data_IF_410602001023
#
_entry.id   IF_410602001023
#
_cell.length_a   1.000
_cell.length_b   1.000
_cell.length_c   1.000
_cell.angle_alpha   90.00
_cell.angle_beta   90.00
_cell.angle_gamma   90.00
#
_symmetry.space_group_name_H-M   'P 1'
#
loop_
_entity.id
_entity.type
_entity.pdbx_description
1 polymer ?
#
# COMPACT_ATOMS: atom_id res chain seq x y z
N UNK A 1 0.05 -14.40 2.15
CA UNK A 1 -0.64 -13.99 3.58
C UNK A 1 -1.42 -15.06 3.66
N UNK A 2 -1.76 -15.41 4.72
CA UNK A 2 -3.13 -16.70 5.39
C UNK A 2 -4.03 -15.47 5.83
N UNK A 3 -5.21 -15.78 4.98
CA UNK A 3 -6.53 -15.08 5.79
C UNK A 3 -6.77 -15.36 7.05
N UNK A 4 -7.26 -14.55 7.60
CA UNK A 4 -7.94 -15.19 8.83
C UNK A 4 -9.68 -16.01 8.28
N UNK A 5 -9.95 -16.66 9.21
CA UNK A 5 -11.19 -17.04 8.98
C UNK A 5 -12.16 -15.59 9.19
N UNK A 6 -13.52 -16.09 8.24
CA UNK A 6 -14.01 -15.38 7.61
C UNK A 6 -14.19 -13.98 6.85
N UNK A 7 -12.71 -14.04 6.74
CA UNK A 7 -12.29 -12.94 5.45
C UNK A 7 -13.10 -13.08 4.41
N UNK A 8 -13.52 -11.51 3.67
CA UNK A 8 -14.30 -11.68 2.31
C UNK A 8 -13.33 -12.27 1.26
N UNK A 9 -13.50 -13.52 0.53
CA UNK A 9 -12.67 -14.52 -0.36
C UNK A 9 -12.28 -13.35 -0.98
N UNK A 10 -13.47 -12.46 -2.30
CA UNK A 10 -12.81 -11.71 -2.90
C UNK A 10 -12.01 -10.42 -2.58
N UNK A 11 -11.58 -10.09 -1.25
CA UNK A 11 -10.63 -9.61 -0.88
C UNK A 11 -9.45 -9.86 -0.89
N UNK A 12 -9.76 -11.22 -0.48
CA UNK A 12 -8.26 -12.37 -0.22
C UNK A 12 -8.14 -12.27 -1.74
N UNK A 13 -8.64 -12.68 -3.18
CA UNK A 13 -8.62 -12.38 -4.20
C UNK A 13 -7.46 -11.04 -4.97
N UNK A 14 -8.61 -10.19 -4.24
CA UNK A 14 -7.47 -8.86 -5.19
C UNK A 14 -6.20 -8.73 -4.69
N UNK A 15 -5.66 -8.92 -2.94
CA UNK A 15 -4.42 -8.48 -2.22
C UNK A 15 -3.24 -10.00 -2.63
N UNK A 16 -3.62 -10.82 -3.18
CA UNK A 16 -3.14 -12.08 -3.80
C UNK A 16 -2.84 -11.94 -5.50
N UNK A 17 -3.58 -10.64 -5.50
CA UNK A 17 -3.44 -10.36 -7.38
C UNK A 17 -2.21 -9.23 -7.25
N UNK A 18 -2.46 -8.06 -5.88
CA UNK A 18 -1.45 -7.25 -5.95
C UNK A 18 -0.08 -7.42 -5.70
N UNK A 19 0.22 -8.92 -5.22
CA UNK A 19 1.54 -9.29 -4.20
C UNK A 19 2.07 -10.28 -5.31
N UNK A 20 1.31 -9.73 -6.49
CA UNK A 20 2.39 -11.02 -7.61
C UNK A 20 3.62 -10.51 -7.24
N UNK A 21 4.72 -11.44 -8.01
CA UNK A 21 6.21 -11.22 -7.83
C UNK A 21 6.61 -10.62 -9.05
N UNK A 22 6.23 -10.57 -10.11
CA UNK A 22 6.37 -9.86 -11.24
C UNK A 22 5.59 -8.02 -11.37
N UNK A 23 6.60 -7.45 -11.28
CA UNK A 23 5.63 -5.78 -11.41
C UNK A 23 4.79 -6.11 -11.91
N UNK A 24 5.00 -6.20 -13.39
CA UNK A 24 4.29 -5.70 -14.37
C UNK A 24 2.96 -6.76 -14.56
N UNK A 25 3.11 -7.72 -13.77
CA UNK A 25 1.75 -8.35 -13.44
C UNK A 25 0.51 -7.88 -12.78
N UNK A 26 1.29 -6.72 -11.47
CA UNK A 26 0.55 -6.13 -10.94
C UNK A 26 -0.66 -5.36 -11.18
N UNK A 27 -2.22 -5.22 -10.44
CA UNK A 27 -3.11 -4.42 -11.02
C UNK A 27 -2.36 -3.15 -10.66
N UNK A 28 -3.13 -2.50 -11.90
CA UNK A 28 -3.20 -0.70 -11.63
C UNK A 28 -3.69 -0.41 -10.37
N UNK A 29 -3.30 1.02 -9.66
CA UNK A 29 -4.42 1.68 -8.19
C UNK A 29 -5.51 1.48 -8.31
N UNK A 30 -6.19 2.08 -9.99
CA UNK A 30 -7.18 2.63 -10.37
C UNK A 30 -8.20 1.28 -10.24
N UNK A 31 -7.96 -0.14 -10.55
CA UNK A 31 -8.63 -1.25 -10.81
C UNK A 31 -8.58 -1.60 -9.61
N UNK A 32 -7.34 -1.59 -8.51
CA UNK A 32 -7.39 -1.74 -7.27
C UNK A 32 -9.00 -1.01 -6.73
N UNK A 33 -9.01 0.18 -6.85
CA UNK A 33 -10.31 0.92 -5.98
C UNK A 33 -11.37 0.36 -6.28
N UNK A 34 -11.93 0.47 -7.82
CA UNK A 34 -12.96 -0.54 -8.12
C UNK A 34 -13.27 -1.23 -8.00
N UNK A 35 -12.14 -2.51 -7.58
CA UNK A 35 -12.76 -3.73 -7.09
C UNK A 35 -12.96 -3.72 -5.68
N UNK A 36 -12.11 -2.56 -5.00
CA UNK A 36 -12.59 -2.72 -3.41
C UNK A 36 -14.12 -1.57 -3.42
N UNK A 37 -14.17 -0.73 -4.01
CA UNK A 37 -15.47 -0.36 -4.07
C UNK A 37 -16.67 -1.50 -4.73
N UNK A 38 -16.87 -2.49 -5.46
CA UNK A 38 -17.13 -3.13 -5.75
C UNK A 38 -17.61 -4.35 -4.57
N UNK A 39 -16.61 -4.86 -3.59
CA UNK A 39 -16.55 -5.57 -2.45
C UNK A 39 -17.38 -5.03 -2.03
N UNK A 40 -17.15 -3.38 -1.13
CA UNK A 40 -17.82 -2.72 -0.30
C UNK A 40 -19.46 -2.42 -0.55
N UNK A 41 -20.02 -2.59 -2.19
CA UNK A 41 -21.19 -2.42 -2.68
C UNK A 41 -21.81 -3.64 -2.49
N UNK A 42 -21.16 -4.54 -2.47
CA UNK A 42 -21.61 -6.37 -2.56
C UNK A 42 -21.82 -6.73 -0.79
N UNK A 43 -21.29 -5.89 0.05
CA UNK A 43 -21.51 -6.63 1.85
C UNK A 43 -22.47 -5.70 2.43
N UNK A 44 -23.54 -6.35 3.21
CA UNK A 44 -24.46 -5.87 4.01
C UNK A 44 -24.28 -4.42 4.68
N UNK A 45 -25.30 -3.49 4.06
CA UNK A 45 -25.40 -1.81 4.74
C UNK A 45 -24.79 -1.72 5.78
N UNK A 46 -25.01 -2.58 6.78
CA UNK A 46 -24.43 -2.65 8.18
C UNK A 46 -22.39 -2.17 8.46
N UNK A 47 -22.21 -2.82 7.39
CA UNK A 47 -20.45 -2.34 7.20
C UNK A 47 -20.47 -1.86 6.38
N UNK A 48 -20.99 -1.39 5.27
CA UNK A 48 -20.64 0.33 4.55
C UNK A 48 -20.64 1.55 5.24
N UNK A 49 -21.06 1.62 6.57
CA UNK A 49 -21.19 2.92 6.73
C UNK A 49 -19.81 3.32 7.86
N UNK A 50 -19.31 1.91 8.36
CA UNK A 50 -18.07 2.31 8.87
C UNK A 50 -16.97 2.17 7.77
N UNK A 51 -16.78 1.80 6.82
CA UNK A 51 -15.70 1.75 5.94
C UNK A 51 -16.06 3.64 5.19
N UNK A 52 -17.12 3.90 5.20
CA UNK A 52 -17.38 5.26 4.16
C UNK A 52 -16.83 6.12 4.92
N UNK A 53 -17.08 6.13 6.17
CA UNK A 53 -16.60 7.30 7.06
C UNK A 53 -15.25 7.59 7.42
N UNK A 54 -14.43 6.41 6.81
CA UNK A 54 -12.65 6.91 6.78
C UNK A 54 -12.08 7.00 5.35
N UNK A 55 -13.51 6.78 4.62
CA UNK A 55 -12.32 7.60 3.15
C UNK A 55 -12.92 8.55 2.96
N UNK A 56 -13.74 9.63 3.46
CA UNK A 56 -13.84 10.82 3.27
C UNK A 56 -13.18 11.83 3.77
N UNK A 57 -12.14 11.24 3.92
CA UNK A 57 -11.14 12.40 4.80
C UNK A 57 -9.86 12.30 3.79
N UNK A 58 -9.77 11.71 2.82
CA UNK A 58 -8.48 11.48 2.05
C UNK A 58 -8.78 12.05 0.54
N UNK A 59 -9.89 12.71 0.09
CA UNK A 59 -10.58 13.34 -0.96
C UNK A 59 -9.83 14.44 -1.39
N UNK A 60 -8.46 14.86 -0.79
CA UNK A 60 -6.97 15.28 -1.44
C UNK A 60 -6.05 14.94 -1.00
N UNK A 61 -5.83 13.97 -2.05
CA UNK A 61 -4.52 13.73 -2.36
C UNK A 61 -4.28 14.32 -3.79
N UNK A 62 -3.89 15.99 -3.24
CA UNK A 62 -3.28 16.79 -3.54
C UNK A 62 -1.76 16.17 -3.41
N UNK A 63 -1.40 15.61 -4.42
CA UNK A 63 -0.26 15.15 -4.92
C UNK A 63 0.48 17.00 -5.23
N UNK A 64 0.69 17.37 -3.37
CA UNK A 64 1.69 18.74 -3.78
C UNK A 64 2.92 18.15 -4.00
N UNK A 65 3.33 18.20 -5.32
CA UNK A 65 4.73 18.69 -5.61
C UNK A 65 5.00 19.90 -4.94
N UNK A 66 5.04 19.65 -3.52
CA UNK A 66 6.19 20.66 -2.69
C UNK A 66 7.37 20.96 -3.76
N UNK A 67 7.47 21.69 -4.72
CA UNK A 67 8.61 22.09 -5.33
C UNK A 67 9.77 23.09 -3.77
N UNK A 68 9.95 22.15 -2.79
CA UNK A 68 9.74 22.75 -1.22
C UNK A 68 10.57 21.94 -1.13
N UNK A 69 11.80 21.48 -0.78
CA UNK A 69 13.00 20.73 -0.20
C UNK A 69 12.82 20.31 1.01
N UNK A 70 11.94 20.75 1.83
CA UNK A 70 12.18 20.48 3.11
C UNK A 70 11.91 19.19 3.90
N UNK A 71 11.50 18.24 3.24
CA UNK A 71 11.65 16.77 3.32
C UNK A 71 13.03 16.26 3.14
N UNK A 72 13.74 16.92 2.37
CA UNK A 72 15.39 16.65 2.26
C UNK A 72 16.52 16.97 3.56
N UNK A 73 16.02 17.79 4.47
CA UNK A 73 16.56 18.18 5.43
C UNK A 73 16.71 17.31 6.49
N UNK A 74 16.45 16.19 6.93
CA UNK A 74 16.90 15.10 7.84
C UNK A 74 17.41 13.86 7.45
N UNK A 75 17.69 13.80 6.11
CA UNK A 75 19.05 12.94 5.72
C UNK A 75 20.43 12.87 6.09
N UNK A 76 20.64 14.34 6.65
CA UNK A 76 21.44 14.43 7.27
C UNK A 76 21.85 14.11 8.94
N UNK A 77 21.18 13.56 9.28
CA UNK A 77 20.90 13.07 10.41
C UNK A 77 20.22 11.00 10.46
N UNK A 78 20.16 11.30 9.44
CA UNK A 78 19.67 9.26 9.03
C UNK A 78 21.41 8.62 9.90
N UNK A 79 21.22 7.27 10.19
CA UNK A 79 22.93 6.83 10.76
C UNK A 79 22.96 6.15 9.29
N UNK A 80 24.19 6.22 9.19
CA UNK A 80 24.71 5.94 7.78
C UNK A 80 24.42 4.84 7.68
N UNK A 81 23.84 4.36 7.07
CA UNK A 81 23.01 2.50 6.18
C UNK A 81 24.56 2.08 5.38
N UNK A 82 25.39 1.47 5.86
CA UNK A 82 26.81 1.79 5.91
C UNK A 82 26.58 -0.27 5.80
N UNK A 83 25.41 -0.37 6.60
CA UNK A 83 25.11 -1.79 6.87
C UNK A 83 24.52 -2.81 5.79
N UNK A 84 23.85 -1.95 4.93
CA UNK A 84 22.98 -2.03 3.73
C UNK A 84 23.47 -2.41 2.53
N UNK A 85 25.21 -2.30 2.48
CA UNK A 85 25.75 -3.19 1.44
C UNK A 85 26.01 -4.38 1.58
N UNK A 86 25.17 -5.15 0.89
CA UNK A 86 25.64 -6.78 1.42
C UNK A 86 26.63 -7.72 0.54
N UNK A 87 27.56 -6.31 -0.68
CA UNK A 87 28.46 -6.98 -1.05
C UNK A 87 29.82 -6.81 -0.40
N UNK A 88 29.58 -5.75 1.04
CA UNK A 88 30.76 -5.45 1.79
C UNK A 88 31.61 -6.17 2.09
N UNK A 89 33.01 -6.06 2.22
CA UNK A 89 33.89 -7.10 2.56
C UNK A 89 33.44 -7.34 3.60
N UNK A 90 32.91 -7.06 4.72
CA UNK A 90 32.59 -7.65 5.88
C UNK A 90 31.82 -8.96 5.94
N UNK A 91 31.34 -9.22 5.14
CA UNK A 91 30.56 -10.38 4.84
C UNK A 91 31.44 -11.35 3.67
N UNK A 92 32.15 -11.52 3.30
CA UNK A 92 32.94 -12.50 2.84
C UNK A 92 34.03 -12.81 3.57
N UNK A 93 33.56 -14.57 3.53
CA UNK A 93 33.99 -15.44 4.70
C UNK A 93 35.39 -15.90 3.48
#
# INVERSE_FOLDING_TARGET
>A
EKPIPNTNDKFVALYEECWRQEPDERPDIHKVNSELDKIIDSTDPKVSTSLANNFKNESETTVILRNDDSDLLNLQNLPSCDDCDINSDKYQI
#
